data_IF_480850047590
#
_entry.id   IF_480850047590
#
_cell.length_a   1.000
_cell.length_b   1.000
_cell.length_c   1.000
_cell.angle_alpha   90.00
_cell.angle_beta   90.00
_cell.angle_gamma   90.00
#
_symmetry.space_group_name_H-M   'P 1'
#
loop_
_entity.id
_entity.type
_entity.pdbx_description
1 polymer ?
#
# COMPACT_ATOMS: atom_id res chain seq x y z
N UNK A 1 42.36 21.70 -20.16
CA UNK A 1 41.90 20.09 -19.66
C UNK A 1 40.63 20.51 -18.64
N UNK A 2 40.48 21.20 -17.49
CA UNK A 2 39.38 22.08 -16.93
C UNK A 2 37.99 21.89 -17.45
N UNK A 3 38.28 22.92 -18.64
CA UNK A 3 37.28 23.28 -19.16
C UNK A 3 36.41 22.22 -20.49
N UNK A 4 37.19 21.34 -21.17
CA UNK A 4 36.46 20.22 -21.59
C UNK A 4 35.85 18.88 -20.21
N UNK A 5 36.08 18.85 -19.38
CA UNK A 5 35.28 18.28 -18.67
C UNK A 5 34.07 18.56 -18.10
N UNK A 6 34.52 19.92 -17.76
CA UNK A 6 32.75 21.23 -17.41
C UNK A 6 31.57 20.77 -18.27
N UNK A 7 32.15 20.87 -20.02
CA UNK A 7 31.46 20.32 -20.76
C UNK A 7 30.96 19.09 -20.90
N UNK A 8 31.22 18.02 -20.93
CA UNK A 8 31.07 16.65 -21.09
C UNK A 8 30.08 16.60 -19.79
N UNK A 9 30.35 16.72 -18.82
CA UNK A 9 29.84 16.71 -17.03
C UNK A 9 28.30 17.58 -17.18
N UNK A 10 28.14 18.74 -17.86
CA UNK A 10 26.96 18.85 -18.39
C UNK A 10 26.60 18.77 -19.12
N UNK A 11 26.61 17.97 -20.58
CA UNK A 11 25.87 17.51 -21.54
C UNK A 11 25.14 15.90 -21.30
N UNK A 12 26.22 14.89 -19.79
CA UNK A 12 25.75 14.21 -19.46
C UNK A 12 24.29 14.06 -18.75
N UNK A 13 24.60 15.14 -17.97
CA UNK A 13 23.46 16.18 -16.73
C UNK A 13 22.15 16.16 -17.88
N UNK A 14 22.36 16.92 -18.95
CA UNK A 14 21.49 17.71 -19.44
C UNK A 14 20.72 16.37 -20.04
N UNK A 15 21.52 15.05 -20.89
CA UNK A 15 20.95 13.89 -21.49
C UNK A 15 20.23 13.55 -20.43
N UNK A 16 20.45 12.91 -18.93
CA UNK A 16 19.92 12.14 -18.03
C UNK A 16 18.83 12.85 -17.78
N UNK A 17 18.47 14.33 -17.75
CA UNK A 17 17.02 15.17 -17.34
C UNK A 17 16.61 14.89 -18.13
N UNK A 18 16.66 15.08 -19.62
CA UNK A 18 15.80 14.88 -20.96
C UNK A 18 15.34 13.35 -20.75
N UNK A 19 15.93 12.29 -20.51
CA UNK A 19 15.64 11.03 -20.47
C UNK A 19 14.46 10.64 -19.42
N UNK A 20 14.81 11.50 -17.86
CA UNK A 20 13.95 10.85 -17.06
C UNK A 20 12.57 11.97 -17.42
N UNK A 21 12.88 13.01 -17.81
CA UNK A 21 11.38 14.02 -18.27
C UNK A 21 10.33 13.78 -19.01
N UNK A 22 11.49 12.75 -20.54
CA UNK A 22 10.49 12.93 -21.91
C UNK A 22 10.25 11.39 -21.88
N UNK A 23 11.55 10.20 -21.36
CA UNK A 23 11.44 8.83 -22.15
C UNK A 23 10.51 8.33 -20.64
N UNK A 24 11.20 8.88 -19.50
CA UNK A 24 10.18 7.85 -18.09
C UNK A 24 9.22 8.59 -17.75
N UNK A 25 8.95 10.26 -18.32
CA UNK A 25 7.77 11.13 -17.82
C UNK A 25 7.69 10.97 -16.20
N UNK A 26 8.78 10.77 -15.68
CA UNK A 26 8.49 11.17 -14.28
C UNK A 26 9.57 11.63 -13.62
N UNK A 27 9.47 12.67 -12.28
CA UNK A 27 10.27 13.89 -11.71
C UNK A 27 11.55 12.73 -11.21
N UNK A 28 12.58 13.90 -11.86
CA UNK A 28 13.96 13.42 -10.59
C UNK A 28 14.28 13.07 -9.22
N UNK A 29 13.00 13.73 -8.97
CA UNK A 29 13.32 13.09 -7.76
C UNK A 29 12.92 11.83 -6.93
N UNK A 30 11.73 11.13 -8.31
CA UNK A 30 11.02 9.72 -7.95
C UNK A 30 12.48 9.48 -8.40
N UNK A 31 13.60 9.53 -9.56
CA UNK A 31 14.47 8.46 -10.36
C UNK A 31 15.45 8.56 -9.29
N UNK A 32 15.95 9.84 -8.34
CA UNK A 32 17.04 9.62 -7.69
C UNK A 32 16.79 8.46 -6.67
N UNK A 33 15.59 8.83 -5.37
CA UNK A 33 14.94 7.70 -4.78
C UNK A 33 15.44 6.72 -5.50
N UNK A 34 14.47 6.24 -6.29
CA UNK A 34 14.92 4.57 -7.05
C UNK A 34 16.27 4.35 -6.80
N UNK A 35 17.20 5.10 -7.06
CA UNK A 35 18.55 4.59 -7.20
C UNK A 35 18.95 4.64 -5.52
N UNK A 36 18.25 5.77 -4.65
CA UNK A 36 19.08 5.29 -3.32
C UNK A 36 18.32 3.70 -2.20
N UNK A 37 17.22 3.75 -3.46
CA UNK A 37 16.40 2.06 -2.76
C UNK A 37 17.55 1.24 -3.57
N UNK A 38 17.47 1.09 -4.34
CA UNK A 38 18.70 0.24 -5.55
C UNK A 38 19.93 0.17 -4.54
N UNK A 39 20.82 1.47 -4.04
CA UNK A 39 22.48 1.23 -3.19
C UNK A 39 21.44 0.81 -2.06
N UNK A 40 20.68 0.45 -1.37
CA UNK A 40 20.71 0.49 0.48
C UNK A 40 20.44 -1.38 0.57
N UNK A 41 19.93 -1.78 -0.74
CA UNK A 41 19.77 -3.27 -0.66
C UNK A 41 18.87 -4.16 -0.02
N UNK A 42 17.82 -3.02 0.14
CA UNK A 42 16.42 -3.33 1.13
C UNK A 42 15.47 -3.92 0.03
N UNK A 43 16.23 -4.67 -1.17
CA UNK A 43 15.05 -5.85 -1.71
C UNK A 43 15.31 -7.35 -1.26
N UNK A 44 16.75 -7.29 -0.78
CA UNK A 44 17.67 -8.17 -0.42
C UNK A 44 16.92 -9.56 0.47
N UNK A 45 15.84 -8.58 1.68
CA UNK A 45 14.98 -9.93 2.47
C UNK A 45 13.42 -9.92 1.63
N UNK A 46 13.62 -9.67 0.65
CA UNK A 46 11.80 -10.14 -0.21
C UNK A 46 12.63 -11.03 -1.58
N UNK A 47 13.99 -10.87 -1.90
CA UNK A 47 14.48 -11.93 -2.76
C UNK A 47 14.85 -13.31 -2.52
N UNK A 48 15.41 -13.55 -0.86
CA UNK A 48 15.91 -14.42 -0.27
C UNK A 48 15.68 -14.78 0.87
N UNK A 49 14.53 -15.86 0.96
CA UNK A 49 14.06 -16.76 2.00
C UNK A 49 14.59 -16.56 3.54
N UNK A 50 16.11 -16.54 3.64
CA UNK A 50 17.24 -16.09 4.84
C UNK A 50 17.04 -14.77 5.15
N UNK A 51 17.44 -13.95 4.31
CA UNK A 51 17.01 -12.90 4.63
C UNK A 51 15.69 -12.57 4.73
N UNK A 52 15.01 -13.16 4.79
CA UNK A 52 13.31 -12.25 5.19
C UNK A 52 13.56 -12.68 7.07
N UNK A 53 14.04 -14.46 7.17
CA UNK A 53 13.84 -14.66 8.03
C UNK A 53 14.25 -14.09 9.35
N UNK A 54 15.93 -13.54 8.56
CA UNK A 54 16.68 -12.71 9.76
C UNK A 54 16.33 -11.35 9.99
N UNK A 55 15.08 -10.67 8.90
CA UNK A 55 15.08 -9.38 8.90
C UNK A 55 13.35 -9.54 9.97
N UNK A 56 12.31 -10.87 10.02
CA UNK A 56 11.91 -11.33 10.84
C UNK A 56 11.93 -11.31 12.32
N UNK A 57 13.02 -12.20 12.97
CA UNK A 57 13.45 -12.04 13.77
C UNK A 57 14.22 -11.11 14.57
N UNK A 58 14.62 -10.00 13.46
CA UNK A 58 15.66 -9.20 13.87
C UNK A 58 14.26 -8.13 14.60
N UNK A 59 12.90 -8.21 13.97
CA UNK A 59 12.26 -7.19 13.98
C UNK A 59 11.05 -7.64 15.10
N UNK A 60 10.67 -8.72 15.38
CA UNK A 60 9.95 -9.06 16.16
C UNK A 60 10.00 -8.61 17.71
N UNK A 61 10.91 -8.82 18.20
CA UNK A 61 11.13 -7.82 19.93
C UNK A 61 10.79 -6.82 19.86
N UNK A 62 10.70 -5.55 18.97
CA UNK A 62 10.12 -4.53 18.28
C UNK A 62 9.23 -4.13 18.38
N UNK A 63 8.00 -5.21 17.78
CA UNK A 63 7.04 -5.16 17.39
C UNK A 63 5.99 -6.35 18.33
N UNK A 64 7.03 -6.67 19.33
CA UNK A 64 5.90 -7.77 20.50
C UNK A 64 4.99 -6.70 21.31
N UNK A 65 5.21 -5.65 21.74
CA UNK A 65 4.78 -5.21 22.71
C UNK A 65 3.83 -3.99 22.23
N UNK A 66 3.37 -2.60 23.08
CA UNK A 66 3.13 -1.64 22.53
C UNK A 66 3.72 -0.99 21.42
N UNK A 67 2.94 -0.57 20.43
CA UNK A 67 3.61 0.41 19.26
C UNK A 67 3.85 1.92 20.19
N UNK A 68 5.50 2.25 20.04
CA UNK A 68 5.63 3.16 20.87
C UNK A 68 5.70 4.94 20.54
N UNK A 69 4.96 4.67 19.23
CA UNK A 69 4.26 5.66 18.35
C UNK A 69 5.27 6.11 17.36
N UNK A 70 5.00 7.74 16.81
CA UNK A 70 6.30 8.38 16.14
C UNK A 70 6.47 9.79 15.93
N UNK A 71 7.91 10.00 15.56
CA UNK A 71 8.29 11.28 15.97
C UNK A 71 8.02 12.15 14.88
N UNK A 72 7.43 11.59 14.06
CA UNK A 72 6.71 12.76 12.85
C UNK A 72 5.65 13.53 13.14
N UNK A 73 5.36 14.57 13.20
CA UNK A 73 4.87 16.13 13.45
C UNK A 73 3.54 15.90 12.10
N UNK A 74 2.56 16.02 12.53
CA UNK A 74 1.13 16.17 12.58
C UNK A 74 0.78 17.26 11.75
N UNK A 75 0.63 17.63 10.33
CA UNK A 75 -0.17 19.08 9.73
C UNK A 75 -1.64 19.31 10.64
N UNK A 76 -1.71 18.42 10.18
CA UNK A 76 -3.22 17.86 10.56
C UNK A 76 -3.54 17.91 12.18
N UNK A 77 -4.97 17.82 12.47
CA UNK A 77 -5.06 17.50 13.83
C UNK A 77 -5.14 16.01 13.73
N UNK A 78 -4.49 15.40 15.09
CA UNK A 78 -4.82 14.06 15.36
C UNK A 78 -5.01 13.84 16.64
N UNK A 79 -5.17 12.55 17.12
CA UNK A 79 -5.61 11.75 18.44
C UNK A 79 -5.53 10.62 17.57
N UNK A 80 -4.77 9.73 18.88
CA UNK A 80 -4.03 8.66 19.12
C UNK A 80 -4.57 7.50 20.39
N UNK A 81 -5.67 6.54 20.21
CA UNK A 81 -6.18 6.07 20.80
C UNK A 81 -5.74 4.56 21.14
N UNK A 82 -6.65 4.33 22.16
CA UNK A 82 -6.33 2.64 22.14
C UNK A 82 -7.35 2.11 21.28
N UNK A 83 -7.54 1.20 20.25
CA UNK A 83 -8.81 0.42 20.41
C UNK A 83 -8.88 -0.83 19.96
N UNK A 84 -9.66 -1.84 20.64
CA UNK A 84 -9.55 -3.20 20.59
C UNK A 84 -8.20 -4.04 20.88
N UNK A 85 -6.98 -3.67 21.53
CA UNK A 85 -5.79 -3.21 22.05
C UNK A 85 -4.67 -3.15 21.22
N UNK A 86 -5.32 -2.12 19.71
CA UNK A 86 -4.18 -2.11 19.27
C UNK A 86 -4.70 -0.53 19.22
N UNK A 87 -3.13 0.27 19.01
CA UNK A 87 -3.08 2.29 18.68
C UNK A 87 -3.43 2.41 17.46
N UNK A 88 -4.30 3.41 17.80
CA UNK A 88 -4.75 3.92 16.12
C UNK A 88 -5.10 5.54 16.22
N UNK A 89 -4.77 5.64 14.92
CA UNK A 89 -4.32 7.10 14.81
C UNK A 89 -5.38 7.43 14.22
N UNK A 90 -6.05 8.85 14.62
CA UNK A 90 -7.11 9.54 13.60
C UNK A 90 -6.76 10.54 13.49
N UNK A 91 -6.43 10.62 12.20
CA UNK A 91 -6.70 12.59 11.25
C UNK A 91 -7.45 12.94 10.74
N UNK A 92 -7.49 14.51 11.36
CA UNK A 92 -8.64 14.78 10.85
C UNK A 92 -9.92 14.72 10.75
N UNK A 93 -10.05 14.75 12.12
CA UNK A 93 -11.74 14.29 12.94
C UNK A 93 -12.20 15.59 12.87
N UNK A 94 -13.55 15.75 12.18
CA UNK A 94 -14.70 16.94 12.41
C UNK A 94 -15.59 16.87 13.24
N UNK A 95 -15.77 15.47 13.24
CA UNK A 95 -16.74 15.36 14.47
C UNK A 95 -18.18 15.34 13.40
N UNK A 96 -18.29 15.33 12.27
CA UNK A 96 -19.24 15.11 11.12
C UNK A 96 -19.51 14.04 10.36
N UNK A 97 -20.54 13.41 10.62
CA UNK A 97 -21.07 12.03 10.23
C UNK A 97 -21.44 12.28 8.79
N UNK A 98 -21.49 13.69 8.15
CA UNK A 98 -21.17 13.73 6.28
C UNK A 98 -19.64 13.61 5.72
N UNK A 99 -18.63 13.71 6.67
CA UNK A 99 -17.47 13.59 6.19
C UNK A 99 -16.77 11.96 5.85
N UNK A 100 -15.83 12.19 4.90
CA UNK A 100 -15.33 10.84 4.41
C UNK A 100 -14.43 10.63 4.99
N UNK A 101 -14.14 9.38 5.44
CA UNK A 101 -13.54 8.25 6.19
C UNK A 101 -13.17 7.14 5.55
N UNK A 102 -11.41 7.56 5.69
CA UNK A 102 -10.66 6.84 4.80
C UNK A 102 -10.37 5.34 6.29
N UNK A 103 -9.94 3.85 6.16
CA UNK A 103 -9.61 3.33 6.89
C UNK A 103 -8.71 2.64 6.14
N UNK A 104 -7.15 2.62 6.63
CA UNK A 104 -6.05 3.14 5.75
C UNK A 104 -5.18 1.81 7.05
N UNK A 105 -4.84 0.38 5.85
CA UNK A 105 -4.23 -0.18 6.18
C UNK A 105 -2.52 -0.18 5.30
N UNK A 106 -1.58 0.61 6.59
CA UNK A 106 -0.54 0.68 6.01
C UNK A 106 0.63 -1.16 5.95
N UNK A 107 1.64 -0.71 4.55
CA UNK A 107 2.18 -1.63 4.52
C UNK A 107 3.09 -1.85 5.27
N UNK A 108 4.27 -2.70 4.72
CA UNK A 108 5.18 -3.48 5.57
C UNK A 108 5.66 -5.04 5.84
N UNK A 109 4.95 -5.39 4.75
CA UNK A 109 5.22 -7.38 4.43
C UNK A 109 4.84 -8.03 5.99
N UNK A 110 3.57 -7.16 6.67
CA UNK A 110 2.60 -7.66 7.38
C UNK A 110 3.79 -8.19 8.39
N UNK A 111 4.84 -7.73 9.13
CA UNK A 111 6.27 -7.68 10.42
C UNK A 111 6.31 -6.12 10.52
N UNK A 112 6.11 -5.59 9.73
CA UNK A 112 6.33 -3.96 10.13
C UNK A 112 5.61 -2.82 10.57
N UNK A 113 6.10 -1.70 11.48
CA UNK A 113 5.39 -1.37 11.99
C UNK A 113 5.02 0.03 10.79
N UNK A 114 4.05 0.83 11.01
CA UNK A 114 4.23 2.33 9.93
C UNK A 114 5.65 2.49 10.08
N UNK A 115 6.28 3.07 8.96
CA UNK A 115 7.10 4.02 8.71
C UNK A 115 6.99 5.10 8.75
N UNK A 116 7.59 6.57 9.09
CA UNK A 116 7.42 7.33 9.00
C UNK A 116 6.99 8.44 8.04
N UNK A 117 7.24 7.89 5.83
CA UNK A 117 6.32 7.81 5.25
C UNK A 117 5.21 7.69 5.10
N UNK A 118 4.11 6.60 5.78
CA UNK A 118 2.97 6.25 5.91
C UNK A 118 2.67 7.56 6.78
N UNK A 119 2.83 7.79 8.15
CA UNK A 119 2.26 8.84 8.60
C UNK A 119 2.72 10.28 7.88
N UNK A 120 3.63 10.65 7.03
CA UNK A 120 3.48 11.86 5.78
C UNK A 120 2.58 11.12 5.01
N UNK A 121 1.94 10.07 4.19
CA UNK A 121 1.19 10.12 3.33
C UNK A 121 -0.20 9.98 3.77
N UNK A 122 -0.80 9.82 5.19
CA UNK A 122 -1.71 9.99 5.71
C UNK A 122 -2.74 11.13 6.02
N UNK A 123 -1.60 12.00 6.24
CA UNK A 123 -1.84 13.57 6.86
C UNK A 123 -1.59 14.34 5.60
N UNK A 124 -1.46 13.82 4.19
CA UNK A 124 -1.42 15.00 3.41
C UNK A 124 -2.82 14.13 2.44
N UNK A 125 -2.80 12.86 2.76
CA UNK A 125 -3.93 12.64 2.29
C UNK A 125 -5.37 12.79 3.06
N UNK A 126 -5.57 12.96 4.28
CA UNK A 126 -6.57 13.56 5.34
C UNK A 126 -6.66 15.04 4.99
N UNK A 127 -5.82 15.79 4.34
CA UNK A 127 -6.07 17.10 4.18
C UNK A 127 -6.66 17.12 2.80
N UNK A 128 -5.86 16.44 1.60
CA UNK A 128 -6.51 16.84 0.27
C UNK A 128 -7.89 16.00 -0.18
N UNK A 129 -7.91 14.83 0.66
CA UNK A 129 -9.68 14.92 0.71
C UNK A 129 -10.46 15.65 1.65
N UNK A 130 -9.72 16.30 2.49
CA UNK A 130 -10.81 16.42 3.42
C UNK A 130 -11.16 15.75 4.30
N UNK A 131 -10.36 14.30 4.48
CA UNK A 131 -10.98 13.23 5.43
C UNK A 131 -10.98 13.17 6.28
N UNK A 132 -11.56 12.17 6.94
CA UNK A 132 -11.08 11.55 8.66
C UNK A 132 -10.20 10.14 7.53
N UNK A 133 -8.99 10.24 8.26
CA UNK A 133 -7.94 9.12 8.15
C UNK A 133 -7.79 8.41 9.14
N UNK A 134 -8.13 7.00 9.53
CA UNK A 134 -7.65 5.83 10.76
C UNK A 134 -6.93 5.09 10.05
N UNK A 135 -5.47 5.04 10.67
CA UNK A 135 -4.77 3.67 10.60
C UNK A 135 -4.53 3.25 11.70
N UNK A 136 -4.98 2.45 11.96
CA UNK A 136 -4.57 1.19 13.05
C UNK A 136 -3.31 0.56 13.06
N UNK A 137 -2.36 0.43 14.18
CA UNK A 137 -1.39 -0.37 14.06
C UNK A 137 -2.05 -1.87 14.27
N UNK A 138 -1.77 -2.33 13.29
CA UNK A 138 -2.82 -3.85 13.05
C UNK A 138 -1.66 -5.00 14.14
N UNK A 139 -2.01 -5.87 14.14
CA UNK A 139 -1.14 -7.33 14.92
C UNK A 139 -0.72 -7.60 13.78
N UNK A 140 0.74 -8.48 13.75
CA UNK A 140 1.63 -8.73 13.24
C UNK A 140 2.17 -9.56 13.09
N UNK A 141 2.88 -10.44 11.89
CA UNK A 141 4.07 -11.76 12.22
C UNK A 141 5.23 -10.98 13.18
N UNK A 142 5.34 -11.83 13.50
CA UNK A 142 5.40 -13.40 13.70
C UNK A 142 4.56 -13.48 15.23
N UNK A 143 3.77 -12.96 15.67
CA UNK A 143 3.33 -12.68 16.60
C UNK A 143 1.40 -13.26 16.73
N UNK A 144 1.41 -12.70 15.53
CA UNK A 144 -0.30 -13.03 15.30
C UNK A 144 -0.24 -12.88 13.31
N UNK A 145 -1.44 -13.84 12.98
CA UNK A 145 -1.30 -14.34 11.73
C UNK A 145 -2.50 -13.07 11.46
N UNK A 146 -2.81 -13.70 9.98
CA UNK A 146 -3.95 -12.38 9.28
C UNK A 146 -5.71 -12.39 9.98
N UNK A 147 -5.62 -13.24 10.68
CA UNK A 147 -7.16 -13.03 11.16
C UNK A 147 -7.33 -11.88 12.59
N UNK A 148 -6.17 -12.16 13.22
CA UNK A 148 -6.58 -11.30 14.48
C UNK A 148 -6.89 -9.70 13.86
N UNK A 149 -5.92 -9.15 12.82
CA UNK A 149 -5.57 -8.10 11.53
C UNK A 149 -7.06 -7.79 11.47
N UNK A 150 -8.25 -9.22 10.83
CA UNK A 150 -9.20 -9.15 9.99
C UNK A 150 -10.65 -9.09 11.23
N UNK A 151 -10.32 -9.28 12.81
CA UNK A 151 -10.73 -8.89 13.64
C UNK A 151 -10.76 -7.72 14.37
N UNK A 152 -9.51 -6.97 13.97
CA UNK A 152 -9.70 -5.75 14.32
C UNK A 152 -10.34 -5.18 13.39
N UNK A 153 -9.82 -5.09 11.73
CA UNK A 153 -10.72 -4.16 10.79
C UNK A 153 -11.89 -4.29 10.97
N UNK A 154 -12.77 -5.76 11.26
CA UNK A 154 -14.17 -5.81 10.89
C UNK A 154 -14.88 -4.61 12.40
N UNK A 155 -13.87 -4.42 13.83
CA UNK A 155 -14.65 -3.47 15.07
C UNK A 155 -14.53 -2.82 14.31
N UNK A 156 -13.15 -2.26 14.21
CA UNK A 156 -13.58 -0.73 13.54
C UNK A 156 -14.21 -0.16 12.58
N UNK A 157 -14.13 -0.95 11.31
CA UNK A 157 -15.15 -0.64 10.19
C UNK A 157 -16.81 -1.11 10.78
N UNK A 158 -17.40 -1.92 11.73
CA UNK A 158 -18.73 -1.45 12.60
C UNK A 158 -18.44 0.02 13.19
N UNK A 159 -17.56 0.41 14.07
CA UNK A 159 -17.85 1.52 14.85
C UNK A 159 -17.54 2.96 13.92
N UNK A 160 -17.39 2.69 12.24
CA UNK A 160 -17.14 3.56 11.10
C UNK A 160 -18.73 3.51 10.70
N UNK A 161 -18.72 2.48 10.42
CA UNK A 161 -20.76 2.51 10.06
C UNK A 161 -21.42 2.99 10.51
N UNK A 162 -21.64 3.14 12.29
CA UNK A 162 -22.36 3.55 13.29
C UNK A 162 -21.81 5.73 13.70
N UNK A 163 -20.69 6.08 12.83
CA UNK A 163 -20.53 7.28 13.27
C UNK A 163 -20.67 7.94 11.78
N UNK A 164 -20.39 7.32 10.23
CA UNK A 164 -21.21 8.24 8.95
C UNK A 164 -22.48 8.05 8.64
N UNK A 165 -23.52 9.23 7.67
CA UNK A 165 -24.23 9.32 7.56
C UNK A 165 -24.87 7.83 6.38
N UNK A 166 -24.11 7.38 5.45
CA UNK A 166 -23.92 6.74 4.37
C UNK A 166 -22.30 5.50 4.25
N UNK A 167 -22.66 4.41 4.10
CA UNK A 167 -21.55 3.40 4.08
C UNK A 167 -20.61 3.71 2.95
N UNK A 168 -21.07 4.53 1.70
CA UNK A 168 -20.36 5.42 0.84
C UNK A 168 -19.47 5.83 1.48
N UNK A 169 -19.53 6.51 1.96
CA UNK A 169 -18.44 8.16 2.85
C UNK A 169 -17.49 6.89 3.24
N UNK A 170 -17.38 5.49 3.60
CA UNK A 170 -16.03 4.79 3.73
C UNK A 170 -15.11 4.53 2.65
N UNK A 171 -14.13 4.78 2.87
CA UNK A 171 -12.82 4.33 1.92
C UNK A 171 -12.20 3.51 2.35
N UNK A 172 -12.18 2.44 2.24
CA UNK A 172 -10.83 1.13 2.34
C UNK A 172 -10.24 1.18 1.69
N UNK A 173 -8.45 1.90 1.81
CA UNK A 173 -7.40 2.16 1.61
C UNK A 173 -6.13 1.10 2.25
N UNK A 174 -5.14 0.59 1.04
CA UNK A 174 -3.93 0.32 1.40
C UNK A 174 -2.58 0.15 0.88
N UNK A 175 -1.90 0.27 1.51
CA UNK A 175 -0.53 -0.13 0.42
C UNK A 175 0.21 -1.38 0.46
N UNK A 176 1.06 -2.03 -0.42
CA UNK A 176 1.28 -3.22 -0.43
C UNK A 176 0.85 -4.42 0.15
N UNK A 177 1.07 -4.92 1.17
CA UNK A 177 0.76 -5.57 2.44
C UNK A 177 -0.77 -5.07 2.78
N UNK A 178 -0.87 -3.95 3.10
CA UNK A 178 -2.14 -3.21 3.16
C UNK A 178 -3.06 -3.21 2.68
N UNK A 179 -2.50 -3.11 0.98
CA UNK A 179 -3.06 -3.18 0.15
C UNK A 179 -3.58 -4.69 -0.30
N UNK A 180 -3.36 -5.72 -0.06
CA UNK A 180 -3.99 -6.92 0.29
C UNK A 180 -4.74 -6.92 1.08
N UNK A 181 -4.57 -6.61 2.59
CA UNK A 181 -5.80 -6.40 3.47
C UNK A 181 -7.15 -5.37 3.20
N UNK A 182 -6.48 -4.49 2.53
CA UNK A 182 -8.03 -3.86 2.00
C UNK A 182 -8.88 -4.51 1.08
N UNK A 183 -8.34 -5.04 0.53
CA UNK A 183 -8.95 -6.00 -0.71
C UNK A 183 -9.51 -7.51 -0.10
N UNK A 184 -9.14 -7.93 0.62
CA UNK A 184 -9.32 -9.30 1.19
C UNK A 184 -10.69 -8.54 2.29
N UNK A 185 -10.26 -7.56 2.93
CA UNK A 185 -11.22 -7.20 4.00
C UNK A 185 -12.92 -7.14 3.32
N UNK A 186 -12.99 -6.27 2.08
CA UNK A 186 -13.62 -6.06 1.37
C UNK A 186 -14.74 -7.41 1.30
N UNK A 187 -14.04 -8.23 0.34
CA UNK A 187 -14.44 -10.03 0.43
C UNK A 187 -15.21 -10.63 1.66
N UNK A 188 -14.50 -10.47 3.03
CA UNK A 188 -14.87 -11.01 4.03
C UNK A 188 -15.81 -10.36 4.18
N UNK A 189 -16.33 -9.13 4.25
CA UNK A 189 -17.25 -8.22 4.67
C UNK A 189 -18.60 -8.38 3.83
N UNK A 190 -18.75 -8.83 2.39
CA UNK A 190 -19.51 -9.71 1.35
C UNK A 190 -19.62 -10.65 1.91
N UNK A 191 -19.00 -11.54 2.36
CA UNK A 191 -18.64 -13.03 3.02
C UNK A 191 -19.78 -12.82 3.92
N UNK A 192 -19.63 -12.14 5.05
CA UNK A 192 -20.41 -11.74 6.01
C UNK A 192 -21.92 -11.06 5.95
N UNK A 193 -21.85 -10.82 4.96
CA UNK A 193 -23.03 -9.46 4.37
C UNK A 193 -23.27 -8.59 5.60
N UNK A 194 -22.09 -8.05 5.56
CA UNK A 194 -22.17 -6.69 6.01
C UNK A 194 -21.72 -5.94 4.85
N UNK A 195 -22.61 -4.80 5.20
CA UNK A 195 -22.92 -3.40 4.21
C UNK A 195 -21.53 -3.17 3.37
N UNK A 196 -21.32 -2.95 2.44
CA UNK A 196 -19.71 -3.01 1.68
C UNK A 196 -19.20 -1.34 1.74
N UNK A 197 -18.20 -0.98 1.65
CA UNK A 197 -17.42 0.98 1.81
C UNK A 197 -17.64 1.39 -0.23
N UNK A 198 -18.14 2.38 0.06
CA UNK A 198 -17.88 3.16 -1.17
C UNK A 198 -17.27 3.06 -1.83
N UNK A 199 -15.75 3.05 -1.39
CA UNK A 199 -14.61 2.83 -1.99
C UNK A 199 -13.69 1.73 -1.71
N UNK A 200 -12.91 1.52 -2.37
CA UNK A 200 -11.46 0.56 -2.31
C UNK A 200 -10.42 0.94 -3.35
N UNK A 201 -9.23 1.44 -2.37
CA UNK A 201 -8.24 1.98 -3.09
C UNK A 201 -6.74 1.43 -2.65
N UNK A 202 -6.48 0.87 -3.83
CA UNK A 202 -5.20 -0.60 -3.90
C UNK A 202 -4.08 0.26 -3.92
N UNK A 203 -2.91 0.71 -3.32
CA UNK A 203 -1.49 1.23 -3.93
C UNK A 203 -0.84 0.07 -3.97
N UNK A 204 -0.51 -0.19 -5.08
CA UNK A 204 0.93 -1.43 -5.10
C UNK A 204 0.21 -2.79 -4.41
N UNK A 205 -0.50 -3.60 -4.65
CA UNK A 205 -1.03 -4.56 -3.51
C UNK A 205 -0.65 -5.77 -3.66
N UNK A 206 -0.50 -6.49 -2.90
CA UNK A 206 -0.07 -7.92 -2.82
C UNK A 206 -1.19 -9.09 -2.86
N UNK A 207 -1.23 -9.00 -4.53
CA UNK A 207 -3.10 -9.99 -5.41
C UNK A 207 -2.88 -11.34 -5.09
N UNK A 208 -1.61 -11.76 -5.44
CA UNK A 208 -1.38 -13.28 -5.11
C UNK A 208 -0.14 -12.97 -3.90
N UNK A 209 -0.36 -13.88 -3.21
CA UNK A 209 0.49 -14.11 -2.14
C UNK A 209 1.57 -15.35 -2.43
N UNK A 210 1.10 -16.20 -3.35
CA UNK A 210 2.28 -17.53 -4.06
C UNK A 210 3.27 -16.96 -5.12
N UNK A 211 3.52 -15.49 -5.73
CA UNK A 211 4.08 -14.66 -6.69
C UNK A 211 4.56 -15.61 -7.84
N UNK A 212 3.42 -16.49 -8.09
CA UNK A 212 3.91 -17.56 -9.58
C UNK A 212 2.90 -16.25 -10.60
N UNK A 213 2.89 -15.66 -10.97
CA UNK A 213 2.73 -14.68 -12.31
C UNK A 213 3.59 -15.12 -13.06
N UNK A 214 3.59 -15.62 -14.21
CA UNK A 214 4.17 -15.95 -15.38
C UNK A 214 5.43 -15.09 -15.58
N UNK A 215 4.70 -13.87 -15.62
CA UNK A 215 5.38 -12.78 -16.06
C UNK A 215 6.63 -11.97 -14.86
N UNK A 216 6.48 -12.56 -13.43
CA UNK A 216 6.79 -11.84 -12.79
C UNK A 216 8.31 -11.75 -12.80
N UNK A 217 9.39 -12.76 -13.61
CA UNK A 217 10.64 -13.15 -13.74
C UNK A 217 11.27 -11.91 -14.53
N UNK A 218 10.62 -11.23 -15.33
CA UNK A 218 10.68 -10.38 -16.04
C UNK A 218 11.14 -8.85 -15.58
N UNK A 219 10.38 -8.79 -14.31
CA UNK A 219 10.32 -7.63 -13.63
C UNK A 219 10.64 -7.63 -12.42
N UNK A 220 11.72 -8.59 -12.37
CA UNK A 220 12.99 -8.39 -10.67
C UNK A 220 14.08 -7.96 -11.13
N UNK A 221 14.50 -7.56 -12.38
CA UNK A 221 15.60 -6.71 -11.86
C UNK A 221 15.14 -4.98 -12.32
N UNK A 222 14.00 -5.07 -12.56
CA UNK A 222 13.36 -3.56 -12.73
C UNK A 222 13.07 -3.40 -11.43
N UNK A 223 12.63 -3.64 -10.85
CA UNK A 223 11.86 -3.38 -9.18
C UNK A 223 13.06 -3.79 -8.23
N UNK A 224 13.31 -1.89 -7.54
CA UNK A 224 14.28 -1.99 -6.56
C UNK A 224 14.43 -2.72 -5.34
N UNK A 225 12.43 -2.82 -4.84
CA UNK A 225 12.20 -3.15 -3.85
C UNK A 225 11.56 -4.75 -3.20
N UNK A 226 10.90 -5.05 -3.70
CA UNK A 226 9.99 -6.65 -3.69
C UNK A 226 11.12 -7.46 -5.05
N UNK A 227 11.08 -8.62 -4.53
CA UNK A 227 11.52 -9.72 -4.56
C UNK A 227 10.39 -11.10 -4.48
N UNK A 228 10.86 -12.68 -4.61
CA UNK A 228 10.01 -13.60 -4.52
C UNK A 228 9.94 -14.22 -3.28
N UNK A 229 10.98 -15.52 -3.11
CA UNK A 229 11.21 -15.93 -2.44
C UNK A 229 10.97 -15.44 -0.60
N UNK A 230 12.07 -14.50 -0.42
CA UNK A 230 11.26 -13.97 0.55
C UNK A 230 9.95 -13.17 1.29
N UNK A 231 9.50 -12.91 0.01
CA UNK A 231 7.89 -12.43 0.02
C UNK A 231 7.28 -13.54 0.29
N UNK A 232 6.91 -14.71 -0.31
CA UNK A 232 6.36 -16.10 -0.30
C UNK A 232 6.92 -16.01 1.04
N UNK A 233 8.15 -16.46 1.88
CA UNK A 233 8.04 -16.88 3.00
C UNK A 233 7.25 -15.66 4.06
N UNK A 234 7.40 -14.63 3.68
CA UNK A 234 6.32 -13.97 4.73
C UNK A 234 4.89 -13.86 4.97
N UNK A 235 4.54 -14.19 3.19
CA UNK A 235 3.18 -14.36 2.99
C UNK A 235 2.84 -15.80 4.17
N UNK A 236 3.80 -16.64 4.03
CA UNK A 236 3.43 -18.04 4.55
C UNK A 236 3.59 -18.20 6.03
N UNK A 237 4.14 -17.03 6.95
CA UNK A 237 3.56 -16.96 7.86
C UNK A 237 2.56 -15.76 8.46
N UNK A 238 2.16 -14.93 7.18
CA UNK A 238 1.08 -13.97 7.52
C UNK A 238 -0.63 -15.31 6.98
N UNK A 239 -0.37 -15.83 6.67
CA UNK A 239 -1.24 -16.65 5.89
C UNK A 239 -1.57 -17.95 7.28
N UNK A 240 -0.18 -18.14 8.03
CA UNK A 240 -0.27 -19.58 9.17
C UNK A 240 -0.69 -20.93 8.54
N UNK A 241 -1.83 -21.40 8.97
CA UNK A 241 -2.41 -23.04 8.14
C UNK A 241 -3.28 -22.54 7.02
N UNK A 242 -3.70 -20.95 6.45
CA UNK A 242 -4.27 -20.94 5.68
C UNK A 242 -3.71 -21.50 3.96
N UNK A 243 -4.23 -21.91 3.08
CA UNK A 243 -3.60 -21.83 1.53
C UNK A 243 -2.92 -20.66 1.59
N UNK A 244 -1.93 -20.57 0.64
CA UNK A 244 -1.43 -18.92 0.48
C UNK A 244 -2.37 -18.43 -1.01
N UNK A 245 -3.05 -19.53 -2.10
CA UNK A 245 -4.11 -18.95 -2.81
C UNK A 245 -5.31 -19.09 -2.10
N UNK A 246 -5.87 -18.91 -1.06
CA UNK A 246 -6.92 -18.32 -0.51
C UNK A 246 -7.27 -17.21 -0.49
N UNK A 247 -8.38 -16.44 -0.82
CA UNK A 247 -8.61 -14.95 -1.36
C UNK A 247 -8.14 -13.96 0.21
N UNK A 248 -8.39 -14.88 1.88
CA UNK A 248 -7.92 -13.88 2.86
C UNK A 248 -6.26 -13.47 2.65
N UNK A 249 -5.47 -13.73 2.18
CA UNK A 249 -4.28 -13.73 1.47
C UNK A 249 -3.75 -13.68 0.09
N UNK A 250 -4.66 -14.02 -1.22
CA UNK A 250 -4.31 -14.03 -1.94
C UNK A 250 -6.19 -13.34 -2.71
N UNK A 251 -6.14 -12.20 -2.83
CA UNK A 251 -7.35 -11.70 -2.78
C UNK A 251 -8.21 -11.81 -4.17
N UNK A 252 -7.18 -11.99 -5.31
CA UNK A 252 -7.25 -12.12 -7.00
C UNK A 252 -7.91 -13.31 -7.04
N UNK A 253 -8.04 -14.10 -5.93
CA UNK A 253 -9.07 -15.55 -6.30
C UNK A 253 -10.76 -14.98 -5.71
N UNK A 254 -10.67 -13.71 -5.36
CA UNK A 254 -11.85 -14.09 -4.00
C UNK A 254 -12.91 -13.15 -5.23
N UNK A 255 -14.48 -13.63 -4.34
CA UNK A 255 -15.35 -12.72 -5.27
C UNK A 255 -15.13 -11.35 -5.37
N UNK A 256 -15.21 -10.67 -6.68
CA UNK A 256 -14.94 -9.11 -6.96
C UNK A 256 -16.47 -8.89 -7.42
N UNK A 257 -17.18 -9.48 -7.29
CA UNK A 257 -18.78 -8.67 -7.93
C UNK A 257 -19.14 -8.26 -6.54
N UNK A 258 -19.77 -7.10 -6.91
CA UNK A 258 -20.99 -6.30 -5.76
C UNK A 258 -20.00 -5.27 -4.64
N UNK A 259 -18.54 -5.51 -4.98
CA UNK A 259 -18.02 -4.81 -4.25
C UNK A 259 -17.95 -3.29 -4.40
N UNK A 260 -17.19 -2.61 -2.92
CA UNK A 260 -17.31 -0.69 -3.04
C UNK A 260 -16.37 -0.70 -4.60
N UNK A 261 -16.63 0.25 -5.54
CA UNK A 261 -15.57 1.00 -6.65
C UNK A 261 -14.22 0.57 -6.30
N UNK A 262 -13.60 -0.38 -6.94
CA UNK A 262 -12.12 -0.19 -7.02
C UNK A 262 -11.24 0.63 -7.87
N UNK A 263 -10.36 1.22 -7.10
CA UNK A 263 -9.10 1.95 -7.56
C UNK A 263 -7.64 1.83 -6.98
N UNK A 264 -7.02 1.01 -8.47
CA UNK A 264 -6.18 0.39 -8.04
C UNK A 264 -4.62 1.67 -8.98
N UNK A 265 -3.88 1.50 -8.48
CA UNK A 265 -2.10 1.86 -8.76
C UNK A 265 -1.10 1.22 -8.36
N UNK A 266 -0.16 1.39 -9.48
CA UNK A 266 1.02 0.43 -9.03
C UNK A 266 1.73 0.95 -10.15
N UNK A 267 3.18 0.59 -9.72
CA UNK A 267 4.37 0.92 -10.85
C UNK A 267 4.83 0.20 -11.73
N UNK A 268 5.06 0.43 -12.91
CA UNK A 268 5.18 -0.75 -13.99
C UNK A 268 6.57 -1.19 -13.79
N UNK A 269 7.38 -0.99 -12.83
CA UNK A 269 8.52 -1.72 -12.56
C UNK A 269 8.79 -2.63 -11.98
N UNK A 270 7.40 -2.60 -10.98
CA UNK A 270 7.22 -3.83 -9.81
C UNK A 270 7.00 -5.09 -10.16
N UNK A 271 7.27 -6.47 -9.17
CA UNK A 271 7.43 -7.40 -9.23
C UNK A 271 5.73 -7.59 -8.94
N UNK A 272 4.64 -6.97 -8.68
CA UNK A 272 3.34 -7.12 -8.29
C UNK A 272 2.41 -6.22 -9.90
N UNK A 273 3.04 -5.53 -10.39
CA UNK A 273 2.34 -5.14 -11.45
C UNK A 273 1.94 -6.25 -12.46
N UNK A 274 2.46 -7.08 -12.68
CA UNK A 274 1.58 -8.23 -13.56
C UNK A 274 0.14 -8.74 -12.92
N UNK A 275 -0.01 -9.30 -11.40
CA UNK A 275 -1.29 -9.37 -10.99
C UNK A 275 -2.08 -8.11 -10.79
N UNK A 276 -1.64 -6.74 -10.70
CA UNK A 276 -2.28 -5.55 -10.64
C UNK A 276 -2.87 -5.58 -12.04
N UNK A 277 -2.43 -5.49 -12.87
CA UNK A 277 -2.83 -5.18 -14.50
C UNK A 277 -3.72 -7.07 -15.00
N UNK A 278 -3.79 -7.87 -13.89
CA UNK A 278 -4.63 -9.38 -14.25
C UNK A 278 -5.75 -9.13 -13.12
N UNK A 279 -5.64 -8.10 -12.56
CA UNK A 279 -6.66 -7.33 -11.27
C UNK A 279 -7.50 -6.99 -12.48
N UNK A 280 -7.00 -5.90 -13.07
CA UNK A 280 -7.48 -5.04 -13.94
C UNK A 280 -8.04 -5.89 -15.16
N UNK A 281 -8.00 -6.43 -15.73
CA UNK A 281 -8.74 -6.62 -16.96
C UNK A 281 -9.39 -8.29 -16.21
N UNK A 282 -9.50 -9.20 -15.23
CA UNK A 282 -10.53 -9.72 -14.43
C UNK A 282 -11.92 -8.91 -14.27
N UNK A 283 -11.63 -7.22 -13.42
CA UNK A 283 -12.72 -6.61 -13.78
C UNK A 283 -13.20 -6.44 -14.59
N UNK A 284 -12.64 -5.67 -15.63
CA UNK A 284 -13.22 -5.31 -16.90
C UNK A 284 -13.77 -6.77 -17.73
N UNK A 285 -13.62 -7.95 -17.81
CA UNK A 285 -14.25 -9.15 -18.43
C UNK A 285 -15.31 -9.36 -17.33
N UNK A 286 -15.62 -8.81 -16.08
CA UNK A 286 -17.11 -9.36 -15.33
C UNK A 286 -17.48 -8.00 -15.89
N UNK A 287 -17.21 -6.65 -16.60
CA UNK A 287 -17.78 -5.77 -16.36
C UNK A 287 -17.77 -4.55 -15.21
N UNK A 288 -17.26 -4.97 -14.14
CA UNK A 288 -17.17 -4.23 -13.07
C UNK A 288 -16.31 -3.07 -13.03
N UNK A 289 -17.26 -2.02 -13.02
CA UNK A 289 -16.52 -0.47 -12.91
C UNK A 289 -15.41 -0.34 -12.06
N UNK A 290 -14.27 -0.32 -12.52
CA UNK A 290 -13.05 0.29 -11.91
C UNK A 290 -11.56 1.27 -12.05
N UNK A 291 -11.01 2.07 -11.66
CA UNK A 291 -9.82 2.84 -11.89
C UNK A 291 -8.64 2.26 -12.01
N UNK A 292 -7.72 1.74 -13.20
CA UNK A 292 -6.56 1.91 -13.29
C UNK A 292 -5.62 2.99 -13.52
N UNK A 293 -4.54 3.15 -12.67
CA UNK A 293 -3.90 4.00 -12.56
C UNK A 293 -2.02 3.54 -12.59
N UNK A 294 -1.79 3.01 -13.73
CA UNK A 294 -0.23 2.65 -13.40
C UNK A 294 0.61 3.76 -13.87
N UNK A 295 1.38 3.61 -12.95
CA UNK A 295 2.42 4.63 -12.82
C UNK A 295 4.36 4.04 -13.68
N UNK A 296 4.00 5.16 -14.49
CA UNK A 296 4.64 4.35 -15.47
C UNK A 296 6.44 5.02 -14.96
N UNK A 297 7.17 4.12 -15.45
CA UNK A 297 8.61 3.57 -14.50
C UNK A 297 8.40 4.07 -12.99
N UNK A 298 7.67 4.08 -12.38
CA UNK A 298 7.41 4.23 -10.96
C UNK A 298 7.80 2.52 -10.17
N UNK A 299 8.11 2.63 -9.19
CA UNK A 299 8.68 1.15 -8.47
C UNK A 299 7.48 1.02 -7.19
N UNK A 300 7.82 0.27 -6.30
CA UNK A 300 6.69 -0.27 -5.35
C UNK A 300 6.33 0.91 -4.52
N UNK A 301 4.82 0.47 -3.95
CA UNK A 301 4.49 1.64 -3.70
C UNK A 301 4.79 3.34 -3.58
N UNK A 302 5.15 3.77 -4.92
CA UNK A 302 5.72 4.82 -5.18
C UNK A 302 4.77 6.51 -4.83
N UNK A 303 3.38 6.11 -4.82
CA UNK A 303 2.50 7.10 -3.90
C UNK A 303 2.44 7.43 -2.42
N UNK A 304 3.56 6.92 -1.90
CA UNK A 304 3.28 6.64 -0.51
C UNK A 304 4.65 7.37 0.16
N UNK A 305 5.85 7.80 -1.27
CA UNK A 305 6.81 8.54 -0.69
C UNK A 305 6.29 9.65 -1.31
N UNK A 306 7.43 10.86 -0.35
CA UNK A 306 7.07 12.56 -0.78
C UNK A 306 7.63 12.77 -2.26
N UNK A 307 7.05 12.68 -3.14
CA UNK A 307 7.51 12.87 -4.41
C UNK A 307 6.51 13.46 -5.38
N UNK A 308 6.83 14.44 -6.19
CA UNK A 308 5.90 14.92 -7.18
C UNK A 308 4.62 14.20 -7.16
N UNK A 309 5.10 13.14 -8.02
CA UNK A 309 3.71 11.83 -8.28
C UNK A 309 2.82 11.49 -6.83
N UNK A 310 3.17 11.61 -5.59
CA UNK A 310 1.94 11.46 -5.09
C UNK A 310 1.09 12.26 -5.00
N UNK A 311 1.10 13.51 -4.83
CA UNK A 311 0.17 14.49 -5.10
C UNK A 311 -0.67 14.19 -6.15
N UNK A 312 -0.44 13.94 -7.50
CA UNK A 312 -0.64 13.50 -8.55
C UNK A 312 -1.94 12.55 -8.36
N UNK A 313 -0.99 11.97 -7.89
CA UNK A 313 -2.39 10.49 -7.16
C UNK A 313 -3.09 10.63 -6.25
N UNK A 314 -2.94 11.69 -5.11
CA UNK A 314 -3.74 12.05 -4.30
C UNK A 314 -5.35 12.82 -4.92
N UNK A 315 -5.22 13.48 -5.97
CA UNK A 315 -5.54 14.30 -6.73
C UNK A 315 -6.65 13.59 -7.55
N UNK A 316 -5.79 12.54 -8.00
CA UNK A 316 -6.69 11.62 -9.26
C UNK A 316 -7.62 10.69 -7.81
N UNK A 317 -7.45 10.54 -7.15
CA UNK A 317 -8.28 9.27 -6.18
C UNK A 317 -9.15 10.48 -5.72
N UNK A 318 -8.96 12.12 -4.98
CA UNK A 318 -10.03 12.85 -4.98
C UNK A 318 -10.82 12.79 -6.02
N UNK A 319 -11.18 13.15 -7.01
CA UNK A 319 -11.64 13.40 -8.44
C UNK A 319 -12.14 11.96 -8.45
N UNK A 320 -11.97 10.86 -7.96
CA UNK A 320 -12.56 9.59 -8.38
C UNK A 320 -13.11 9.80 -7.13
N UNK A 321 -13.54 9.65 -6.05
CA UNK A 321 -14.23 9.61 -4.78
C UNK A 321 -14.89 10.23 -4.47
N UNK A 322 -15.25 11.62 -5.03
CA UNK A 322 -16.16 12.99 -5.02
C UNK A 322 -17.00 12.42 -5.84
#
# INVERSE_FOLDING_TARGET
>A
MRKKWSTLAFGFLVAAYAHIRIKEKRSVKSYMLEQGIRLSRAKRRFMYKEEAMKALEKMAPQTAGEYEGTNYQFKMPVTVDKHYGSTVYSVNDKQDKHQRVVLYAHGGAWFQDPLKIHFEFIDELAETLNAKVIMPVYPKIPHQDYQATYVLFEKLYHDLLNQVADSKQIVVMGDSAGGQIALSFAQLLKEKHIVQPGHIVLISPVLDATMQHPEIPDYLKKDPMVGVDGSVFLAEQWAGDTPLDNYKVSPINGDLDGLGRITLTVGTKEVLYPDALNLSQLLSAKGIEHDFIPGYYQFHIYPVFPIPERRRFLYQVKNIIN
#
